data_IF_982103494589
#
_entry.id   IF_982103494589
#
_cell.length_a   1.000
_cell.length_b   1.000
_cell.length_c   1.000
_cell.angle_alpha   90.00
_cell.angle_beta   90.00
_cell.angle_gamma   90.00
#
_symmetry.space_group_name_H-M   'P 1'
#
loop_
_entity.id
_entity.type
_entity.pdbx_description
1 polymer ?
#
# COMPACT_ATOMS: atom_id res chain seq x y z
N UNK A 1 -3.49 27.07 38.24
CA UNK A 1 -2.77 26.77 37.33
C UNK A 1 -3.62 26.25 36.32
N UNK A 2 -4.27 26.44 35.08
CA UNK A 2 -4.85 25.97 34.27
C UNK A 2 -3.87 24.63 33.64
N UNK A 3 -3.94 23.38 33.28
CA UNK A 3 -3.42 22.89 32.75
C UNK A 3 -3.99 23.10 31.67
N UNK A 4 -3.22 24.02 30.58
CA UNK A 4 -3.15 23.83 29.36
C UNK A 4 -3.29 22.14 28.75
N UNK A 5 -4.13 22.08 28.70
CA UNK A 5 -4.97 20.63 27.57
C UNK A 5 -4.08 20.64 26.33
N UNK A 6 -3.33 19.40 25.93
CA UNK A 6 -2.57 19.42 24.53
C UNK A 6 -3.54 19.27 23.57
N UNK A 7 -4.63 20.25 23.40
CA UNK A 7 -5.85 20.02 22.96
C UNK A 7 -5.24 19.46 21.22
N UNK A 8 -3.94 20.37 20.54
CA UNK A 8 -3.20 19.35 19.53
C UNK A 8 -2.77 18.18 19.21
N UNK A 9 -2.81 17.21 19.89
CA UNK A 9 -2.29 15.72 20.43
C UNK A 9 -3.53 15.02 19.66
N UNK A 10 -4.85 15.15 20.75
CA UNK A 10 -6.00 14.18 20.46
C UNK A 10 -6.99 14.73 19.56
N UNK A 11 -6.40 15.74 18.33
CA UNK A 11 -7.16 16.10 17.26
C UNK A 11 -6.56 15.26 15.99
N UNK A 12 -5.08 14.98 15.83
CA UNK A 12 -4.51 14.48 14.78
C UNK A 12 -4.66 13.09 15.03
N UNK A 13 -4.91 11.97 16.10
CA UNK A 13 -5.45 11.06 16.26
C UNK A 13 -7.11 10.40 15.84
N UNK A 14 -8.27 11.62 15.73
CA UNK A 14 -8.90 12.30 15.09
C UNK A 14 -9.35 11.91 13.62
N UNK A 15 -8.55 12.24 13.36
CA UNK A 15 -8.45 12.25 11.85
C UNK A 15 -7.56 10.79 10.95
N UNK A 16 -6.80 9.75 11.82
CA UNK A 16 -6.16 8.83 10.99
C UNK A 16 -7.23 8.09 10.56
N UNK A 17 -7.51 8.19 8.99
CA UNK A 17 -8.21 6.95 8.19
C UNK A 17 -8.17 5.87 8.77
N UNK A 18 -9.74 5.70 8.94
CA UNK A 18 -10.58 3.90 9.30
C UNK A 18 -9.49 2.84 8.14
N UNK A 19 -9.35 1.66 8.55
CA UNK A 19 -8.96 0.78 7.24
C UNK A 19 -10.24 0.54 6.14
N UNK A 20 -11.30 0.84 6.37
CA UNK A 20 -12.10 0.56 5.26
C UNK A 20 -11.62 2.09 4.03
N UNK A 21 -11.31 3.35 4.90
CA UNK A 21 -10.85 4.44 3.61
C UNK A 21 -9.77 4.12 3.27
N UNK A 22 -8.40 3.77 4.07
CA UNK A 22 -7.43 2.83 3.96
C UNK A 22 -7.64 2.08 2.38
N UNK A 23 -8.60 1.25 2.19
CA UNK A 23 -8.64 0.44 1.12
C UNK A 23 -9.12 0.93 0.54
N UNK A 24 -10.50 1.77 0.51
CA UNK A 24 -10.54 2.54 -1.02
C UNK A 24 -9.71 3.79 -1.62
N UNK A 25 -8.78 3.99 -0.77
CA UNK A 25 -8.03 4.91 -1.24
C UNK A 25 -7.01 3.76 -1.97
N UNK A 26 -6.78 3.20 -1.55
CA UNK A 26 -5.66 1.45 -2.29
C UNK A 26 -6.45 1.15 -3.71
N UNK A 27 -7.64 0.78 -3.39
CA UNK A 27 -8.29 0.24 -4.42
C UNK A 27 -8.71 1.37 -5.66
N UNK A 28 -8.71 2.91 -5.00
CA UNK A 28 -8.66 3.85 -6.24
C UNK A 28 -7.59 4.15 -7.12
N UNK A 29 -6.58 4.36 -6.14
CA UNK A 29 -4.86 4.82 -6.37
C UNK A 29 -4.27 3.71 -7.47
N UNK A 30 -4.96 2.63 -7.37
CA UNK A 30 -4.25 1.24 -8.07
C UNK A 30 -5.23 0.99 -9.17
N UNK A 31 -5.88 1.24 -8.87
CA UNK A 31 -7.46 1.05 -10.85
C UNK A 31 -6.50 2.17 -11.28
N UNK A 32 -6.48 3.65 -10.76
CA UNK A 32 -5.80 4.68 -11.97
C UNK A 32 -4.18 4.19 -12.03
N UNK A 33 -3.13 3.53 -11.24
CA UNK A 33 -2.32 3.03 -12.08
C UNK A 33 -2.22 2.29 -12.91
N UNK A 34 -2.95 1.01 -12.80
CA UNK A 34 -3.08 -0.20 -13.54
C UNK A 34 -2.92 -0.07 -15.25
N UNK A 35 -3.49 1.19 -15.21
CA UNK A 35 -3.35 1.36 -17.16
C UNK A 35 -1.82 1.64 -17.97
N UNK A 36 -1.30 2.05 -16.53
CA UNK A 36 0.35 2.99 -17.41
C UNK A 36 1.16 1.87 -16.88
N UNK A 37 0.89 0.20 -16.54
CA UNK A 37 1.64 -0.89 -15.90
C UNK A 37 1.36 -2.17 -17.56
N UNK A 38 2.69 -2.56 -17.45
CA UNK A 38 2.38 -3.90 -19.06
C UNK A 38 1.58 -4.82 -18.48
N UNK A 39 0.89 -4.72 -17.64
CA UNK A 39 0.00 -6.21 -16.84
C UNK A 39 1.45 -6.82 -16.90
N UNK A 40 2.50 -7.11 -16.27
CA UNK A 40 3.12 -7.73 -15.80
C UNK A 40 3.34 -8.36 -14.41
N UNK A 41 2.75 -9.41 -13.85
CA UNK A 41 2.41 -9.72 -12.48
C UNK A 41 3.83 -9.46 -11.73
N UNK A 42 5.15 -9.54 -12.18
CA UNK A 42 5.84 -8.82 -11.09
C UNK A 42 5.58 -7.08 -10.76
N UNK A 43 5.46 -6.34 -11.66
CA UNK A 43 5.47 -4.99 -11.58
C UNK A 43 3.83 -4.76 -11.25
N UNK A 44 3.19 -5.49 -11.36
CA UNK A 44 1.41 -5.53 -10.72
C UNK A 44 1.81 -6.07 -9.11
N UNK A 45 2.08 -6.64 -8.73
CA UNK A 45 2.89 -6.89 -7.39
C UNK A 45 3.77 -5.61 -6.41
N UNK A 46 4.85 -5.10 -7.53
CA UNK A 46 5.39 -3.75 -6.79
C UNK A 46 4.56 -3.07 -6.92
N UNK A 47 3.96 -2.33 -7.90
CA UNK A 47 2.95 -1.10 -7.61
C UNK A 47 1.92 -1.55 -6.39
N UNK A 48 1.77 -2.49 -6.27
CA UNK A 48 0.66 -3.18 -4.82
C UNK A 48 1.12 -2.72 -3.68
N UNK A 49 2.49 -3.56 -3.33
CA UNK A 49 3.38 -2.98 -2.39
C UNK A 49 3.82 -1.60 -2.13
N UNK A 50 4.24 -1.22 -3.24
CA UNK A 50 4.56 0.59 -2.93
C UNK A 50 3.32 0.76 -2.80
N UNK A 51 2.03 0.82 -2.69
CA UNK A 51 0.73 1.58 -2.94
C UNK A 51 0.63 1.48 -1.14
N UNK A 52 0.22 0.25 -0.44
CA UNK A 52 0.22 -0.17 0.82
C UNK A 52 1.49 0.71 1.78
N UNK A 53 2.86 -0.06 1.22
CA UNK A 53 3.51 0.81 2.32
C UNK A 53 3.64 2.68 2.30
N UNK A 54 3.05 2.97 0.81
CA UNK A 54 3.15 4.72 0.64
C UNK A 54 1.59 5.26 1.73
N UNK A 55 0.27 4.09 1.48
CA UNK A 55 -0.37 4.49 2.81
C UNK A 55 -0.34 4.24 3.93
N UNK A 56 0.20 2.86 4.48
CA UNK A 56 0.61 3.06 5.71
C UNK A 56 1.50 3.86 6.33
N UNK A 57 2.50 4.83 5.35
CA UNK A 57 3.40 6.06 5.70
C UNK A 57 4.80 5.63 6.30
N UNK A 58 4.84 3.98 5.07
CA UNK A 58 6.27 3.34 5.66
C UNK A 58 7.41 3.88 4.70
N UNK A 59 6.67 4.63 3.87
CA UNK A 59 7.47 5.06 2.63
C UNK A 59 6.95 6.59 2.58
N UNK A 60 8.48 6.85 2.48
CA UNK A 60 7.58 8.83 2.46
C UNK A 60 7.70 9.37 1.48
N UNK A 61 7.46 10.62 0.93
CA UNK A 61 7.49 11.12 -0.16
C UNK A 61 8.10 10.76 -1.33
N UNK A 62 9.61 10.29 -1.16
CA UNK A 62 10.08 9.81 -1.63
C UNK A 62 10.94 8.88 -2.15
N UNK A 63 10.73 8.15 -2.78
CA UNK A 63 11.31 6.34 -2.97
C UNK A 63 12.20 6.51 -3.00
N UNK A 64 13.16 5.93 -1.76
CA UNK A 64 14.62 5.40 -1.45
C UNK A 64 15.57 4.16 -2.25
N UNK A 65 16.46 4.42 -1.97
CA UNK A 65 17.07 2.53 -2.69
C UNK A 65 16.58 1.54 -1.70
N UNK A 66 16.52 1.88 -0.10
CA UNK A 66 16.11 0.79 0.98
C UNK A 66 14.51 0.20 0.51
N UNK A 67 14.12 1.77 0.19
CA UNK A 67 12.52 0.65 -0.12
C UNK A 67 12.72 0.10 -1.09
N UNK A 68 13.07 0.12 -2.00
CA UNK A 68 13.20 -0.79 -3.72
C UNK A 68 13.64 -1.93 -2.94
N UNK A 69 14.90 -2.12 -2.39
CA UNK A 69 15.69 -3.14 -1.61
C UNK A 69 14.42 -3.74 -0.92
N UNK A 70 13.90 -3.22 -0.20
CA UNK A 70 12.20 -3.88 0.81
C UNK A 70 11.54 -4.64 0.14
N UNK A 71 11.04 -3.96 -1.46
CA UNK A 71 9.74 -4.06 -2.14
C UNK A 71 10.30 -5.32 -3.08
N UNK A 72 11.59 -5.42 -3.08
CA UNK A 72 12.29 -6.34 -3.94
C UNK A 72 12.30 -8.26 -3.30
N UNK A 73 12.62 -7.88 -1.92
CA UNK A 73 12.60 -8.60 -0.64
C UNK A 73 11.66 -9.40 -0.57
N UNK A 74 10.00 -8.30 -0.11
CA UNK A 74 8.98 -8.81 -0.52
C UNK A 74 8.01 -9.16 -1.66
N UNK A 75 8.75 -8.81 -2.45
CA UNK A 75 8.26 -9.77 -3.65
C UNK A 75 9.06 -11.32 -3.74
N UNK A 76 10.10 -11.14 -3.78
CA UNK A 76 10.89 -12.88 -3.58
C UNK A 76 9.66 -13.13 -2.88
N UNK A 77 9.55 -13.40 -1.47
CA UNK A 77 9.00 -13.89 -0.48
C UNK A 77 7.48 -14.15 -1.00
N UNK A 78 6.52 -13.50 -1.47
CA UNK A 78 5.89 -13.86 -2.11
C UNK A 78 5.70 -14.57 -3.63
N UNK A 79 6.95 -14.33 -4.44
CA UNK A 79 6.63 -15.62 -5.81
C UNK A 79 7.43 -17.15 -4.41
N UNK A 80 8.11 -16.86 -3.80
CA UNK A 80 8.71 -18.52 -2.85
C UNK A 80 7.48 -19.33 -2.48
N UNK A 81 6.22 -18.67 -2.18
CA UNK A 81 5.48 -19.15 -1.81
C UNK A 81 3.55 -18.91 -2.84
N UNK A 82 3.99 -20.65 -3.08
CA UNK A 82 3.05 -20.61 -4.45
C UNK A 82 1.48 -20.28 -3.76
N UNK A 83 1.07 -20.17 -2.27
CA UNK A 83 -0.15 -20.01 -2.41
C UNK A 83 -0.27 -18.90 -1.74
N UNK A 84 0.50 -17.91 -1.19
CA UNK A 84 0.61 -16.45 -1.17
C UNK A 84 0.39 -15.76 -2.50
N UNK A 85 1.39 -16.39 -3.57
CA UNK A 85 1.22 -15.82 -4.77
C UNK A 85 0.01 -15.78 -5.81
N UNK A 86 -0.73 -16.90 -5.56
CA UNK A 86 -1.98 -17.12 -5.99
C UNK A 86 -3.18 -16.43 -5.57
N UNK A 87 -2.79 -15.77 -4.14
CA UNK A 87 -4.00 -15.16 -3.44
C UNK A 87 -3.36 -13.46 -3.95
N UNK A 88 -2.48 -13.31 -3.65
CA UNK A 88 -2.20 -12.30 -4.63
C UNK A 88 -2.59 -11.54 -5.66
N UNK A 89 -2.73 -12.63 -6.53
CA UNK A 89 -2.80 -12.43 -7.97
C UNK A 89 -4.43 -12.33 -7.89
N UNK A 90 -5.13 -12.99 -6.97
CA UNK A 90 -6.39 -13.03 -7.10
C UNK A 90 -6.85 -11.54 -7.00
N UNK A 91 -6.56 -10.99 -5.66
CA UNK A 91 -6.62 -9.89 -5.19
C UNK A 91 -6.40 -8.83 -6.55
N UNK A 92 -5.41 -8.89 -7.41
CA UNK A 92 -5.16 -8.14 -7.95
C UNK A 92 -5.93 -7.60 -9.38
N UNK A 93 -6.40 -9.36 -9.66
CA UNK A 93 -7.09 -9.67 -10.75
C UNK A 93 -9.02 -9.54 -10.32
N UNK A 94 -9.23 -9.66 -8.92
CA UNK A 94 -10.74 -8.63 -8.37
C UNK A 94 -10.83 -7.59 -8.77
N UNK A 95 -10.19 -6.82 -7.83
CA UNK A 95 -9.46 -5.21 -8.20
C UNK A 95 -9.94 -4.76 -9.75
N UNK A 96 -8.75 -5.34 -10.48
CA UNK A 96 -8.82 -5.23 -12.15
C UNK A 96 -10.62 -5.11 -12.92
N UNK A 97 -11.50 -5.72 -11.99
CA UNK A 97 -12.59 -6.71 -12.76
C UNK A 97 -12.82 -7.04 -13.75
N UNK A 98 -11.34 -8.33 -13.47
CA UNK A 98 -11.51 -9.80 -14.23
C UNK A 98 -11.40 -10.66 -13.40
#
# INVERSE_FOLDING_TARGET
MAKDLDLNQEIDDLFEPTQVEKNVQFETLFKCMMPHLNNNYSELVAAHLLLILKLEGVIGDTITKKDMEMIEDMKAKIFDDSDLSKEVLRLIKSIKGI
#
